data_IF_109953944048
#
_entry.id   IF_109953944048
#
_cell.length_a   1.000
_cell.length_b   1.000
_cell.length_c   1.000
_cell.angle_alpha   90.00
_cell.angle_beta   90.00
_cell.angle_gamma   90.00
#
_symmetry.space_group_name_H-M   'P 1'
#
loop_
_entity.id
_entity.type
_entity.pdbx_description
1 polymer ?
#
# COMPACT_ATOMS: atom_id res chain seq x y z
N UNK A 1 11.79 7.85 19.70
CA UNK A 1 12.82 8.79 18.46
C UNK A 1 12.73 8.12 17.76
N UNK A 2 13.37 6.42 17.68
CA UNK A 2 13.56 5.60 16.46
C UNK A 2 12.56 5.34 15.42
N UNK A 3 11.51 5.76 15.60
CA UNK A 3 10.11 5.75 14.60
C UNK A 3 10.68 7.34 13.76
N UNK A 4 10.90 7.96 14.39
CA UNK A 4 10.62 9.28 13.35
C UNK A 4 12.12 9.09 12.53
N UNK A 5 13.42 8.84 13.19
CA UNK A 5 14.32 8.87 12.65
C UNK A 5 14.33 7.86 11.30
N UNK A 6 13.32 6.62 11.20
CA UNK A 6 13.23 5.94 10.39
C UNK A 6 12.31 6.17 9.62
N UNK A 7 11.28 7.31 9.40
CA UNK A 7 10.54 8.02 8.98
C UNK A 7 11.59 8.74 7.89
N UNK A 8 12.28 9.59 8.57
CA UNK A 8 13.08 10.69 7.76
C UNK A 8 14.08 10.04 6.69
N UNK A 9 14.47 8.82 7.35
CA UNK A 9 15.18 7.78 6.57
C UNK A 9 14.67 7.65 5.04
N UNK A 10 13.08 7.04 5.84
CA UNK A 10 12.20 6.62 4.22
C UNK A 10 12.35 7.65 3.01
N UNK A 11 11.94 8.64 3.91
CA UNK A 11 11.56 9.95 2.77
C UNK A 11 12.80 10.65 2.42
N UNK A 12 13.60 10.78 2.85
CA UNK A 12 15.26 11.18 1.89
C UNK A 12 15.40 9.85 0.92
N UNK A 13 15.24 8.47 1.43
CA UNK A 13 15.49 7.70 0.39
C UNK A 13 14.45 8.02 -0.92
N UNK A 14 13.01 8.11 -0.42
CA UNK A 14 12.10 8.76 -1.37
C UNK A 14 12.94 9.86 -2.45
N UNK A 15 12.62 10.81 -1.83
CA UNK A 15 13.69 12.19 -2.38
C UNK A 15 14.39 11.77 -3.35
N UNK A 16 15.60 11.19 -3.17
CA UNK A 16 16.55 10.57 -3.46
C UNK A 16 15.95 9.68 -4.92
N UNK A 17 15.24 8.81 -4.53
CA UNK A 17 14.95 7.93 -5.75
C UNK A 17 14.29 8.82 -6.60
N UNK A 18 13.43 9.89 -6.40
CA UNK A 18 12.31 10.41 -7.26
C UNK A 18 13.75 11.43 -8.34
N UNK A 19 14.54 11.63 -7.76
CA UNK A 19 15.70 12.64 -7.90
C UNK A 19 16.12 11.75 -9.11
N UNK A 20 16.90 10.73 -8.73
CA UNK A 20 17.30 9.89 -9.45
C UNK A 20 16.47 9.67 -10.86
N UNK A 21 15.65 9.38 -10.73
CA UNK A 21 14.42 9.04 -12.27
C UNK A 21 14.36 10.31 -13.03
N UNK A 22 14.54 11.58 -11.95
CA UNK A 22 13.55 12.51 -12.68
C UNK A 22 12.34 12.66 -12.58
N UNK A 23 11.44 13.63 -12.11
CA UNK A 23 10.42 13.71 -11.45
C UNK A 23 9.64 14.14 -12.95
N UNK A 24 10.08 14.74 -14.15
CA UNK A 24 9.24 14.77 -15.36
C UNK A 24 9.09 13.26 -16.09
N UNK A 25 9.97 12.62 -15.93
CA UNK A 25 10.30 11.28 -16.35
C UNK A 25 8.92 10.52 -15.70
N UNK A 26 8.66 10.43 -14.41
CA UNK A 26 7.61 9.86 -13.89
C UNK A 26 6.37 10.42 -14.48
N UNK A 27 6.17 11.70 -14.44
CA UNK A 27 5.24 12.25 -14.91
C UNK A 27 4.75 11.74 -16.49
N UNK A 28 5.36 11.57 -17.03
CA UNK A 28 5.93 11.56 -18.13
C UNK A 28 5.26 9.97 -19.07
N UNK A 29 5.83 9.26 -17.83
CA UNK A 29 5.45 7.76 -17.09
C UNK A 29 4.07 7.44 -17.53
N UNK A 30 3.69 8.44 -16.21
CA UNK A 30 2.25 7.89 -15.46
C UNK A 30 1.11 8.82 -16.71
N UNK A 31 1.91 9.46 -17.62
CA UNK A 31 0.65 10.33 -18.56
C UNK A 31 0.79 9.03 -19.49
N UNK A 32 1.69 8.23 -20.22
CA UNK A 32 1.37 7.34 -21.48
C UNK A 32 0.72 5.95 -20.85
N UNK A 33 0.67 5.70 -19.26
CA UNK A 33 -0.29 4.39 -18.74
C UNK A 33 -1.43 5.20 -19.02
N UNK A 34 -1.62 5.99 -18.66
CA UNK A 34 -3.01 6.62 -18.42
C UNK A 34 -3.65 6.22 -17.64
N UNK A 35 -4.67 6.87 -16.69
CA UNK A 35 -5.65 6.88 -15.46
C UNK A 35 -6.43 5.39 -15.48
N UNK A 36 -6.44 5.17 -16.62
CA UNK A 36 -7.47 3.49 -16.67
C UNK A 36 -6.49 2.62 -16.63
N UNK A 37 -6.01 2.60 -17.31
CA UNK A 37 -4.94 1.16 -17.15
C UNK A 37 -3.96 0.82 -16.11
N UNK A 38 -3.95 2.39 -15.12
CA UNK A 38 -3.40 2.38 -13.99
C UNK A 38 -4.40 1.46 -13.35
N UNK A 39 -5.85 2.14 -13.00
CA UNK A 39 -6.58 1.35 -12.04
C UNK A 39 -6.68 -0.13 -12.10
N UNK A 40 -6.42 -0.63 -13.69
CA UNK A 40 -6.74 -2.00 -13.73
C UNK A 40 -6.21 -2.18 -13.58
N UNK A 41 -4.51 -2.50 -13.02
CA UNK A 41 -3.12 -3.28 -12.48
C UNK A 41 -3.68 -2.71 -10.95
N UNK A 42 -3.82 -2.07 -10.67
CA UNK A 42 -4.22 -1.77 -9.66
C UNK A 42 -5.21 -2.76 -8.44
N UNK A 43 -6.15 -3.02 -9.23
CA UNK A 43 -7.05 -3.73 -9.02
C UNK A 43 -7.46 -5.34 -8.66
N UNK A 44 -6.14 -6.01 -9.45
CA UNK A 44 -5.87 -7.56 -8.30
C UNK A 44 -5.03 -7.20 -7.20
N UNK A 45 -4.18 -6.36 -7.16
CA UNK A 45 -3.30 -6.01 -5.87
C UNK A 45 -4.52 -5.49 -4.57
N UNK A 46 -5.50 -5.43 -4.97
CA UNK A 46 -6.55 -4.40 -3.91
C UNK A 46 -7.14 -5.72 -3.68
N UNK A 47 -7.64 -6.74 -4.06
CA UNK A 47 -8.96 -7.45 -4.41
C UNK A 47 -7.76 -8.44 -3.85
N UNK A 48 -6.09 -8.64 -3.78
CA UNK A 48 -5.76 -10.06 -3.18
C UNK A 48 -5.44 -9.73 -1.47
N UNK A 49 -4.88 -8.15 -1.37
CA UNK A 49 -4.74 -8.10 0.08
C UNK A 49 -6.76 -7.77 0.95
N UNK A 50 -7.80 -7.17 0.38
CA UNK A 50 -8.89 -7.66 0.66
C UNK A 50 -9.38 -9.25 0.69
N UNK A 51 -9.07 -10.04 -0.10
CA UNK A 51 -9.59 -11.21 0.04
C UNK A 51 -8.29 -11.74 1.40
N UNK A 52 -7.44 -11.39 1.40
CA UNK A 52 -6.78 -12.21 2.73
C UNK A 52 -6.71 -11.62 4.06
N UNK A 53 -7.21 -9.99 4.32
CA UNK A 53 -8.12 -10.01 4.94
C UNK A 53 -9.66 -10.75 5.69
N UNK A 54 -9.98 -11.06 4.54
CA UNK A 54 -11.03 -11.56 4.51
C UNK A 54 -11.30 -13.42 5.42
N UNK A 55 -10.15 -13.76 4.91
CA UNK A 55 -9.65 -15.10 4.97
C UNK A 55 -9.14 -15.04 6.58
N UNK A 56 -8.82 -14.36 6.59
CA UNK A 56 -8.24 -14.06 8.43
C UNK A 56 -9.40 -13.62 9.23
N UNK A 57 -10.24 -12.87 8.87
CA UNK A 57 -11.51 -12.62 9.46
C UNK A 57 -12.24 -13.89 9.55
N UNK A 58 -12.45 -14.95 8.49
CA UNK A 58 -12.77 -16.20 8.90
C UNK A 58 -12.31 -16.98 9.57
N UNK A 59 -10.58 -17.30 10.15
CA UNK A 59 -9.90 -17.68 11.05
C UNK A 59 -10.18 -17.55 12.27
N UNK A 60 -9.92 -16.46 12.44
CA UNK A 60 -10.33 -15.58 13.77
C UNK A 60 -11.34 -15.44 14.71
N UNK A 61 -12.50 -16.23 13.65
CA UNK A 61 -14.06 -17.05 14.35
C UNK A 61 -14.84 -16.34 15.20
N UNK A 62 -14.65 -16.51 16.47
CA UNK A 62 -15.42 -15.40 17.65
C UNK A 62 -14.58 -14.24 17.66
N UNK A 63 -13.35 -14.11 17.40
CA UNK A 63 -12.47 -12.92 18.42
C UNK A 63 -12.14 -11.85 17.12
N UNK A 64 -13.52 -12.40 15.53
CA UNK A 64 -13.24 -11.31 14.42
C UNK A 64 -14.54 -10.42 14.97
N UNK A 65 -15.39 -10.97 15.91
CA UNK A 65 -16.65 -10.07 16.02
C UNK A 65 -15.90 -8.74 16.63
N UNK A 66 -15.06 -8.89 17.41
CA UNK A 66 -14.58 -7.37 18.13
C UNK A 66 -13.62 -6.80 17.28
N UNK A 67 -13.44 -6.86 16.41
CA UNK A 67 -12.33 -6.02 15.04
C UNK A 67 -13.28 -5.98 13.97
N UNK A 68 -12.92 -5.01 13.33
CA UNK A 68 -13.70 -4.21 12.23
C UNK A 68 -12.92 -4.58 11.34
N UNK A 69 -13.17 -4.86 10.17
CA UNK A 69 -12.45 -5.48 9.22
C UNK A 69 -11.68 -4.29 8.11
N UNK A 70 -12.05 -2.94 8.46
CA UNK A 70 -11.28 -1.79 7.96
C UNK A 70 -9.73 -1.98 8.78
N UNK A 71 -9.55 -2.55 10.52
CA UNK A 71 -8.74 -2.33 10.99
C UNK A 71 -7.91 -3.54 10.84
N UNK A 72 -8.49 -4.64 10.75
CA UNK A 72 -7.69 -5.97 10.08
C UNK A 72 -6.78 -5.56 8.53
N UNK A 73 -8.48 -5.11 7.73
CA UNK A 73 -6.85 -5.15 6.50
C UNK A 73 -5.61 -3.77 6.59
N UNK A 74 -6.29 -2.62 7.51
CA UNK A 74 -5.00 -1.36 7.47
C UNK A 74 -3.62 -2.06 8.27
N UNK A 75 -4.38 -3.47 9.14
CA UNK A 75 -3.36 -3.63 9.80
C UNK A 75 -2.34 -4.72 8.82
N UNK A 76 -3.08 -5.56 8.12
CA UNK A 76 -2.28 -6.54 7.11
C UNK A 76 -1.59 -5.52 5.81
N UNK A 77 -2.47 -4.73 6.11
CA UNK A 77 -1.38 -3.63 4.21
C UNK A 77 -0.47 -2.99 5.42
N UNK A 78 -0.14 -2.76 6.36
CA UNK A 78 0.48 -2.24 7.15
C UNK A 78 2.14 -2.73 7.53
N UNK A 79 2.16 -4.32 7.53
CA UNK A 79 2.86 -4.83 8.06
C UNK A 79 2.92 -6.36 7.33
N UNK A 80 3.02 -6.52 5.96
CA UNK A 80 4.00 -6.95 4.98
C UNK A 80 4.85 -6.35 5.08
#
# INVERSE_FOLDING_TARGET
MLRYILLALGLIVLGVLVWQIGPGNIYDAALRLGPLPLVIILIPSLLMYVIEAYGWKLVLGAFAQVIPFWRLLTIRTAGE
#
